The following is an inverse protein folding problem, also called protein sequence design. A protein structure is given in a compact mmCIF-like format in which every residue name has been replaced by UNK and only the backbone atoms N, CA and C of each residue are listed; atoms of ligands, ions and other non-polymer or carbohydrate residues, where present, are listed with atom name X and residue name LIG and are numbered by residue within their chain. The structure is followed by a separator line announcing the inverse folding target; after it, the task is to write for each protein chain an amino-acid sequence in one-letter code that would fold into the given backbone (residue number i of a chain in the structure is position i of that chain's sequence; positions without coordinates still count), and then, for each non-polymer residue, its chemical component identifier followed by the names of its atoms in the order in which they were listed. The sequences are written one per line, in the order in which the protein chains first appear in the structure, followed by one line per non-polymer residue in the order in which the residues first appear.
data_IF_225166933311
#
_entry.id   IF_225166933311
#
_cell.length_a   1.000
_cell.length_b   1.000
_cell.length_c   1.000
_cell.angle_alpha   90.00
_cell.angle_beta   90.00
_cell.angle_gamma   90.00
#
_symmetry.space_group_name_H-M   'P 1'
#
loop_
_entity.id
_entity.type
_entity.pdbx_description
1 polymer ?
#
# COMPACT_ATOMS: atom_id res chain seq x y z
N UNK A 1 -17.12 46.10 -13.42
CA UNK A 1 -17.96 44.82 -13.46
C UNK A 1 -18.33 44.00 -14.54
N UNK A 2 -17.47 42.56 -13.76
CA UNK A 2 -16.79 41.25 -14.37
C UNK A 2 -18.23 40.50 -13.79
N UNK A 3 -18.93 39.57 -14.27
CA UNK A 3 -19.75 38.76 -13.98
C UNK A 3 -18.30 37.41 -14.15
N UNK A 4 -18.26 36.89 -13.19
CA UNK A 4 -17.79 35.52 -13.15
C UNK A 4 -18.98 34.01 -13.18
N UNK A 5 -19.29 33.08 -14.54
CA UNK A 5 -20.20 32.36 -14.42
C UNK A 5 -19.79 31.23 -13.41
N UNK A 6 -20.31 31.09 -12.48
CA UNK A 6 -19.23 29.61 -11.96
C UNK A 6 -20.05 28.01 -13.06
N UNK A 7 -19.43 27.24 -13.36
CA UNK A 7 -20.12 25.68 -13.97
C UNK A 7 -19.98 24.98 -12.61
N UNK A 8 -21.82 24.57 -13.22
CA UNK A 8 -23.11 23.80 -12.41
C UNK A 8 -21.92 22.54 -12.79
N UNK A 9 -21.62 22.01 -11.37
CA UNK A 9 -21.21 20.59 -10.82
C UNK A 9 -22.65 19.57 -11.32
N UNK A 10 -22.35 18.61 -12.11
CA UNK A 10 -23.41 17.76 -12.63
C UNK A 10 -23.80 16.83 -10.99
N UNK A 11 -24.58 16.07 -10.64
CA UNK A 11 -25.08 15.55 -10.11
C UNK A 11 -24.83 14.30 -10.26
N UNK A 12 -23.80 13.10 -9.42
CA UNK A 12 -23.76 11.76 -9.96
C UNK A 12 -25.08 11.07 -9.93
N UNK A 13 -25.08 10.80 -11.08
CA UNK A 13 -26.18 9.80 -11.77
C UNK A 13 -26.25 8.08 -10.57
N UNK A 14 -27.18 7.86 -9.81
CA UNK A 14 -27.52 6.92 -9.41
C UNK A 14 -27.59 5.80 -10.20
N UNK A 15 -26.35 4.46 -10.97
CA UNK A 15 -26.82 3.45 -11.28
C UNK A 15 -27.42 2.37 -10.43
N UNK A 16 -28.50 2.33 -11.08
CA UNK A 16 -29.28 0.90 -10.34
C UNK A 16 -28.37 -0.12 -10.98
N UNK A 17 -27.72 -1.12 -10.97
CA UNK A 17 -27.56 -2.30 -11.05
C UNK A 17 -28.42 -3.53 -10.82
N UNK A 18 -29.33 -4.14 -11.74
CA UNK A 18 -30.44 -4.92 -11.01
C UNK A 18 -30.33 -6.40 -11.77
N UNK A 19 -29.53 -7.44 -11.44
CA UNK A 19 -29.60 -8.95 -12.02
C UNK A 19 -29.01 -9.27 -10.73
N UNK A 20 -29.96 -10.37 -9.96
CA UNK A 20 -29.95 -12.02 -10.33
C UNK A 20 -29.90 -12.65 -9.41
N UNK A 21 -28.03 -11.96 -8.87
CA UNK A 21 -27.63 -13.10 -8.01
C UNK A 21 -27.80 -12.32 -6.37
N UNK A 22 -27.54 -13.28 -5.38
CA UNK A 22 -28.02 -13.08 -4.13
C UNK A 22 -26.84 -12.52 -3.49
N UNK A 23 -26.30 -11.14 -3.87
CA UNK A 23 -24.86 -10.47 -3.60
C UNK A 23 -25.66 -9.62 -2.21
N UNK A 24 -25.54 -10.04 -1.32
CA UNK A 24 -25.88 -9.22 0.38
C UNK A 24 -25.39 -7.86 0.06
N UNK A 25 -25.90 -6.52 -1.26
CA UNK A 25 -25.53 -5.48 -0.95
C UNK A 25 -26.08 -5.27 0.83
N UNK A 26 -25.28 -4.83 1.92
CA UNK A 26 -25.66 -4.09 2.86
C UNK A 26 -24.81 -3.21 2.72
N UNK A 27 -25.72 -1.87 2.44
CA UNK A 27 -25.30 -0.44 2.31
C UNK A 27 -25.45 -0.20 3.91
N UNK A 28 -24.55 -0.43 5.06
CA UNK A 28 -24.27 0.47 6.19
C UNK A 28 -23.00 0.66 6.88
N UNK A 29 -22.50 1.91 7.01
CA UNK A 29 -21.39 1.91 7.45
C UNK A 29 -20.80 1.37 8.75
N UNK A 30 -19.50 0.72 8.49
CA UNK A 30 -18.78 -0.25 9.41
C UNK A 30 -17.56 0.08 9.46
N UNK A 31 -16.98 0.86 10.42
CA UNK A 31 -15.88 1.27 10.70
C UNK A 31 -14.76 2.60 9.70
N UNK A 32 -15.56 3.37 8.77
CA UNK A 32 -15.20 4.26 7.81
C UNK A 32 -15.38 3.85 6.61
N UNK A 33 -15.77 2.39 5.97
CA UNK A 33 -15.31 1.96 4.63
C UNK A 33 -17.25 2.88 4.14
N UNK A 34 -16.98 2.82 3.03
CA UNK A 34 -18.59 4.06 2.27
C UNK A 34 -18.84 2.41 1.72
N UNK A 35 -17.97 1.59 0.83
CA UNK A 35 -18.74 0.97 0.10
C UNK A 35 -17.65 -0.76 0.93
N UNK A 36 -18.69 -1.52 1.38
CA UNK A 36 -18.02 -2.63 1.33
C UNK A 36 -18.68 -4.26 -0.08
N UNK A 37 -17.66 -4.92 -0.75
CA UNK A 37 -18.32 -6.10 -0.71
C UNK A 37 -17.86 -6.96 -0.41
N UNK A 38 -18.32 -7.92 -0.72
CA UNK A 38 -18.15 -9.56 -0.04
C UNK A 38 -18.57 -10.88 -0.41
N UNK A 39 -17.72 -11.27 -1.74
CA UNK A 39 -18.27 -12.05 -2.49
C UNK A 39 -17.72 -13.39 -2.04
N UNK A 40 -18.74 -14.71 -1.60
CA UNK A 40 -18.25 -15.66 -1.14
C UNK A 40 -19.03 -16.81 -2.77
N UNK A 41 -18.12 -16.86 -3.52
CA UNK A 41 -18.40 -17.87 -4.34
C UNK A 41 -18.50 -19.37 -3.90
N UNK A 42 -19.68 -19.83 -3.60
CA UNK A 42 -19.62 -21.10 -3.42
C UNK A 42 -19.10 -21.90 -3.75
N UNK A 43 -18.14 -21.81 -4.86
CA UNK A 43 -17.23 -22.74 -5.97
C UNK A 43 -15.68 -22.89 -5.92
N UNK A 44 -15.28 -21.71 -5.17
CA UNK A 44 -14.02 -21.23 -5.26
C UNK A 44 -13.14 -20.56 -4.00
N UNK A 45 -14.17 -20.53 -3.02
CA UNK A 45 -13.75 -20.25 -1.75
C UNK A 45 -12.48 -18.58 -1.94
N UNK A 46 -12.94 -17.86 -2.94
CA UNK A 46 -12.00 -16.50 -2.81
C UNK A 46 -12.99 -15.41 -2.34
N UNK A 47 -12.17 -14.68 -1.02
CA UNK A 47 -12.39 -13.36 -0.13
C UNK A 47 -12.10 -12.41 -0.77
N UNK A 48 -12.40 -11.32 -1.40
CA UNK A 48 -12.30 -10.26 -1.98
C UNK A 48 -12.82 -8.86 -1.08
N UNK A 49 -11.84 -8.32 -0.34
CA UNK A 49 -12.17 -7.44 0.73
C UNK A 49 -12.18 -5.98 -0.13
N UNK A 50 -13.38 -5.56 -0.17
CA UNK A 50 -13.02 -3.81 -0.62
C UNK A 50 -13.18 -3.24 0.50
N UNK A 51 -12.86 -1.74 1.17
CA UNK A 51 -12.93 -1.31 1.79
C UNK A 51 -12.76 0.29 1.35
N UNK A 52 -13.51 0.96 0.54
CA UNK A 52 -13.20 2.30 0.03
C UNK A 52 -13.91 3.23 1.18
N UNK A 53 -13.28 3.62 1.94
CA UNK A 53 -13.25 4.95 2.82
C UNK A 53 -12.95 6.63 2.94
N UNK A 54 -12.86 7.36 3.37
CA UNK A 54 -11.71 8.41 3.50
C UNK A 54 -10.42 7.84 3.76
N UNK A 55 -10.31 7.23 4.75
CA UNK A 55 -9.56 6.62 5.09
C UNK A 55 -9.55 4.76 4.63
N UNK A 56 -8.86 3.85 4.09
CA UNK A 56 -9.30 2.70 3.59
C UNK A 56 -8.21 1.80 3.78
N UNK A 57 -8.38 0.51 3.31
CA UNK A 57 -7.24 -0.71 3.06
C UNK A 57 -8.06 -1.34 1.97
N UNK A 58 -6.97 -1.89 0.95
CA UNK A 58 -7.21 -2.97 0.07
C UNK A 58 -6.25 -4.32 0.94
N UNK A 59 -7.42 -5.10 0.39
CA UNK A 59 -6.65 -6.62 0.91
C UNK A 59 -6.87 -7.38 -0.04
N UNK A 60 -5.99 -7.93 -0.94
CA UNK A 60 -6.05 -9.06 -1.98
C UNK A 60 -5.15 -10.00 -1.62
N UNK A 61 -5.96 -11.54 -1.86
CA UNK A 61 -5.56 -12.81 -1.45
C UNK A 61 -5.85 -13.59 -2.65
N UNK A 62 -4.59 -14.23 -3.67
CA UNK A 62 -4.40 -14.76 -4.65
C UNK A 62 -4.99 -16.35 -4.37
N UNK A 63 -4.98 -17.13 -5.22
CA UNK A 63 -5.07 -18.99 -4.85
C UNK A 63 -4.13 -19.33 -4.62
N UNK A 64 -2.92 -18.82 -5.11
CA UNK A 64 -1.36 -19.67 -4.86
C UNK A 64 -0.54 -18.87 -3.14
N UNK A 65 -1.37 -18.33 -2.52
CA UNK A 65 -1.63 -17.75 -1.37
C UNK A 65 -0.42 -16.18 -1.73
N UNK A 66 -0.85 -15.47 -2.62
CA UNK A 66 -0.41 -14.14 -2.30
C UNK A 66 -0.94 -13.21 -1.92
N UNK A 67 -0.47 -12.33 -1.47
CA UNK A 67 -1.00 -11.39 -0.86
C UNK A 67 -0.74 -9.64 -0.91
N UNK A 68 -1.74 -8.90 -1.10
CA UNK A 68 -1.39 -7.58 -1.60
C UNK A 68 -2.39 -6.75 -0.34
N UNK A 69 -1.63 -5.68 -0.09
CA UNK A 69 -2.21 -4.95 0.56
C UNK A 69 -2.12 -3.26 0.64
N UNK A 70 -2.65 -2.42 0.97
CA UNK A 70 -2.69 -0.91 0.39
C UNK A 70 -3.44 -0.42 1.60
N UNK A 71 -2.73 0.66 1.86
CA UNK A 71 -3.69 1.76 2.95
C UNK A 71 -3.52 3.03 2.29
N UNK A 72 -4.50 3.45 3.12
CA UNK A 72 -5.07 5.01 2.57
C UNK A 72 -5.55 6.00 3.51
N UNK A 73 -4.84 7.35 3.37
CA UNK A 73 -5.23 8.13 4.26
C UNK A 73 -6.34 8.95 3.59
N UNK A 74 -7.05 9.99 4.71
CA UNK A 74 -8.42 10.54 4.48
C UNK A 74 -8.53 11.72 3.03
N UNK A 75 -7.29 11.49 2.59
CA UNK A 75 -7.15 12.40 1.34
C UNK A 75 -6.87 11.88 0.49
N UNK A 76 -6.58 10.45 0.30
CA UNK A 76 -6.74 9.58 -0.93
C UNK A 76 -5.35 9.49 -1.45
N UNK A 77 -3.86 9.81 0.15
CA UNK A 77 -2.97 9.70 -0.58
C UNK A 77 -2.54 8.30 0.49
N UNK A 78 -1.81 7.48 -0.46
CA UNK A 78 -1.26 5.80 -0.14
C UNK A 78 -0.24 6.03 0.90
N UNK A 79 -0.33 5.76 2.03
CA UNK A 79 0.22 5.34 2.91
C UNK A 79 1.25 4.03 3.35
N UNK A 80 1.08 3.36 2.82
CA UNK A 80 1.49 1.73 2.75
C UNK A 80 0.90 1.39 1.61
N UNK A 81 2.05 0.64 1.39
CA UNK A 81 2.05 -0.90 -0.12
C UNK A 81 2.44 -2.26 0.76
N UNK A 82 2.02 -3.48 0.89
CA UNK A 82 2.64 -4.37 0.97
C UNK A 82 2.45 -5.75 0.15
N UNK A 83 3.39 -6.28 -0.30
CA UNK A 83 2.87 -7.50 -1.23
C UNK A 83 3.81 -8.60 -0.59
N UNK A 84 2.88 -9.74 0.07
CA UNK A 84 3.83 -11.01 0.44
C UNK A 84 3.62 -12.19 -0.05
N UNK A 85 4.04 -12.74 -1.05
CA UNK A 85 4.13 -13.74 -2.37
C UNK A 85 4.10 -15.33 -1.22
N UNK A 86 3.85 -15.79 -1.95
CA UNK A 86 3.08 -17.44 -1.35
C UNK A 86 4.91 -18.17 -1.10
N UNK A 87 5.76 -17.97 -1.66
CA UNK A 87 6.77 -18.81 -1.22
C UNK A 87 7.38 -17.67 0.22
N UNK A 88 7.38 -16.70 0.41
CA UNK A 88 7.79 -16.02 1.39
C UNK A 88 8.19 -14.46 0.93
N UNK A 89 8.87 -14.21 0.01
CA UNK A 89 9.15 -12.76 -0.27
C UNK A 89 8.27 -12.05 -0.30
N UNK A 90 8.91 -10.67 0.87
CA UNK A 90 8.54 -9.85 1.00
C UNK A 90 8.51 -8.26 0.57
N UNK A 91 7.94 -7.36 0.05
CA UNK A 91 8.17 -5.59 -0.05
C UNK A 91 7.39 -4.76 0.98
N UNK A 92 7.66 -3.76 1.42
CA UNK A 92 6.88 -3.11 1.75
C UNK A 92 7.51 -1.59 1.34
N UNK A 93 6.69 -0.68 1.39
CA UNK A 93 6.22 0.94 1.04
C UNK A 93 6.13 1.85 1.73
N UNK A 94 6.24 2.55 2.36
CA UNK A 94 5.55 3.52 3.53
C UNK A 94 5.98 5.55 3.05
N UNK A 95 4.64 5.46 2.90
CA UNK A 95 4.97 6.85 1.79
C UNK A 95 4.44 8.13 3.27
N UNK A 96 4.61 9.02 2.82
CA UNK A 96 4.22 10.43 3.95
C UNK A 96 2.76 11.18 3.19
N UNK A 97 2.38 12.14 4.03
CA UNK A 97 0.83 12.42 3.77
C UNK A 97 1.50 13.16 2.25
N UNK A 98 2.14 13.88 1.80
CA UNK A 98 1.73 14.31 0.08
C UNK A 98 2.25 13.23 -0.50
N UNK A 99 2.41 11.92 -0.51
CA UNK A 99 2.52 10.46 -1.09
C UNK A 99 4.57 10.31 -1.20
N UNK A 100 5.22 11.08 -0.76
CA UNK A 100 6.84 10.60 -0.81
C UNK A 100 7.25 9.35 0.08
N UNK A 101 7.79 8.79 -0.51
CA UNK A 101 8.36 7.20 -0.43
C UNK A 101 9.38 7.67 0.87
N UNK A 102 8.81 7.20 2.25
CA UNK A 102 9.89 7.28 3.19
C UNK A 102 10.69 5.77 3.84
N UNK A 103 9.56 5.10 3.34
CA UNK A 103 10.45 3.81 4.07
C UNK A 103 10.49 2.81 2.63
N UNK A 104 11.17 1.71 2.42
CA UNK A 104 11.35 0.66 1.75
C UNK A 104 12.11 -0.54 2.36
N UNK A 105 11.16 -1.54 2.44
CA UNK A 105 11.53 -2.75 3.10
C UNK A 105 11.40 -3.69 1.79
N UNK A 106 12.41 -4.71 1.67
CA UNK A 106 11.94 -6.04 0.98
C UNK A 106 12.94 -7.39 2.01
N UNK A 107 12.31 -8.25 1.81
CA UNK A 107 12.90 -9.68 2.83
C UNK A 107 12.60 -10.40 1.40
N UNK A 108 13.57 -11.84 1.19
CA UNK A 108 13.16 -12.91 0.19
C UNK A 108 12.85 -13.91 1.27
N UNK A 109 12.86 -15.15 0.85
CA UNK A 109 12.52 -16.47 1.42
C UNK A 109 13.14 -17.00 2.23
N UNK A 110 15.36 -16.89 1.81
CA UNK A 110 16.14 -16.89 2.20
C UNK A 110 16.74 -16.11 3.21
N UNK A 111 15.66 -15.04 4.06
CA UNK A 111 15.55 -14.29 5.08
C UNK A 111 17.00 -13.07 4.27
N UNK A 112 17.08 -12.92 3.18
CA UNK A 112 17.91 -11.49 2.91
C UNK A 112 17.26 -10.56 3.02
N UNK A 113 17.51 -9.44 4.15
CA UNK A 113 16.70 -8.45 4.10
C UNK A 113 17.51 -7.18 3.20
N UNK A 114 16.38 -6.12 3.16
CA UNK A 114 17.27 -4.92 2.62
C UNK A 114 16.07 -3.50 2.70
N UNK A 115 16.65 -2.88 3.39
CA UNK A 115 15.76 -1.92 4.03
C UNK A 115 16.44 -0.47 3.68
N UNK A 116 15.52 0.78 2.95
CA UNK A 116 15.91 1.93 2.82
C UNK A 116 14.99 2.67 3.58
N UNK A 117 15.77 4.17 4.15
CA UNK A 117 15.38 5.24 4.42
C UNK A 117 15.16 6.47 3.78
N UNK A 118 14.38 7.55 3.39
CA UNK A 118 14.07 8.14 2.56
C UNK A 118 13.86 9.93 3.47
N UNK A 119 14.67 10.95 2.74
CA UNK A 119 14.19 12.01 3.20
C UNK A 119 13.10 12.74 2.75
N UNK A 120 12.61 13.94 3.47
CA UNK A 120 11.33 14.75 2.90
C UNK A 120 11.27 15.35 1.27
N UNK A 121 12.36 14.76 0.43
CA UNK A 121 12.54 15.29 -0.58
C UNK A 121 12.32 13.55 -1.57
N UNK A 122 12.53 12.31 -1.07
CA UNK A 122 12.25 11.12 -1.48
C UNK A 122 13.70 10.73 -1.63
N UNK A 123 15.03 11.64 -1.36
CA UNK A 123 16.41 10.92 -1.26
C UNK A 123 17.14 9.80 -0.02
N UNK A 124 17.72 9.03 -0.36
CA UNK A 124 17.78 8.31 0.27
C UNK A 124 19.15 8.64 1.66
N UNK A 125 18.53 8.41 3.20
CA UNK A 125 19.41 8.84 4.19
C UNK A 125 20.11 7.58 4.51
N UNK A 126 19.69 6.39 4.86
CA UNK A 126 19.88 5.35 5.25
C UNK A 126 19.82 4.07 4.32
N UNK A 127 20.21 3.07 4.80
CA UNK A 127 19.92 1.59 3.75
C UNK A 127 21.07 0.74 4.67
N UNK A 128 20.68 -0.20 4.99
CA UNK A 128 20.64 -1.53 5.37
C UNK A 128 20.43 -3.00 4.48
N UNK A 129 21.34 -3.48 4.60
CA UNK A 129 21.37 -4.76 3.94
C UNK A 129 22.12 -6.24 5.07
N UNK A 130 20.84 -6.94 5.20
CA UNK A 130 21.85 -8.35 5.72
C UNK A 130 21.51 -9.37 4.30
N UNK A 131 22.41 -10.62 4.79
CA UNK A 131 22.22 -11.54 3.87
C UNK A 131 22.25 -12.79 4.60
N UNK A 132 21.02 -13.39 4.85
CA UNK A 132 20.85 -14.28 5.64
C UNK A 132 20.83 -15.59 5.68
N UNK A 133 22.14 -15.96 5.14
CA UNK A 133 23.18 -17.11 4.77
C UNK A 133 24.21 -16.89 6.08
N UNK A 134 24.46 -15.94 6.03
CA UNK A 134 25.87 -16.00 7.15
C UNK A 134 25.77 -14.69 7.99
N UNK A 135 24.56 -13.96 7.76
CA UNK A 135 24.22 -12.62 8.82
C UNK A 135 25.33 -11.48 8.79
N UNK A 136 25.79 -11.96 7.12
CA UNK A 136 26.38 -10.21 6.81
C UNK A 136 26.01 -8.73 6.73
N UNK A 137 25.95 -8.15 7.65
CA UNK A 137 25.24 -6.88 8.02
C UNK A 137 26.13 -6.00 7.32
N UNK A 138 25.67 -4.84 6.27
CA UNK A 138 26.10 -3.60 5.43
C UNK A 138 25.38 -2.62 5.62
N UNK A 139 25.73 -1.40 6.48
CA UNK A 139 25.09 -0.14 6.43
C UNK A 139 25.56 0.82 5.67
N UNK A 140 24.52 1.97 5.14
CA UNK A 140 25.02 2.96 4.39
C UNK A 140 24.28 4.48 4.93
N UNK A 141 24.99 5.72 4.84
CA UNK A 141 24.50 6.68 4.97
C UNK A 141 24.55 7.74 4.48
N UNK A 142 24.00 8.71 3.93
CA UNK A 142 24.04 9.27 2.91
C UNK A 142 23.32 11.35 3.61
N UNK A 143 23.76 12.31 3.35
CA UNK A 143 23.62 13.18 4.02
C UNK A 143 22.43 13.98 2.99
N UNK A 144 21.76 14.90 3.55
CA UNK A 144 20.82 15.77 2.40
C UNK A 144 21.42 16.30 1.30
N UNK A 145 22.44 15.91 0.75
CA UNK A 145 22.52 16.66 -0.95
C UNK A 145 22.68 14.94 -1.91
N UNK A 146 22.67 13.78 -0.94
CA UNK A 146 22.65 12.96 -1.67
C UNK A 146 23.76 12.13 -2.03
N UNK A 147 24.93 12.76 -1.14
CA UNK A 147 26.37 12.24 -0.80
C UNK A 147 26.42 11.08 0.29
N UNK A 148 26.87 10.15 -0.51
CA UNK A 148 27.54 8.76 0.38
C UNK A 148 29.04 9.47 1.70
N UNK A 149 28.06 9.74 3.00
CA UNK A 149 28.98 9.79 3.66
C UNK A 149 29.68 8.41 4.96
N UNK A 150 28.96 7.68 4.91
CA UNK A 150 29.81 6.54 6.29
C UNK A 150 29.30 5.59 5.20
N UNK A 151 29.45 4.43 6.10
CA UNK A 151 29.71 2.73 5.37
C UNK A 151 30.16 1.84 6.43
N UNK A 152 29.75 1.01 6.92
CA UNK A 152 29.92 -0.03 7.81
C UNK A 152 29.86 -1.27 7.00
N UNK A 153 30.44 -2.38 7.44
CA UNK A 153 30.00 -3.50 6.83
C UNK A 153 30.78 -4.83 7.75
N UNK A 154 30.38 -5.32 7.79
CA UNK A 154 30.94 -6.85 9.32
C UNK A 154 31.98 -8.09 8.55
N UNK A 155 32.35 -7.66 7.24
CA UNK A 155 33.31 -8.83 6.40
C UNK A 155 35.14 -9.06 7.86
#
# INVERSE_FOLDING_TARGET
MTLLVAPRLASPVAASHNDGDDDDYRPGRTGGCVRYFDYEDEIEEEEERFCAGPEGAYYELEEDGDEERYDWDAAGTLRRYREEEADGDEVEYWYDGNGVLRYYRREDDDDDLYEVQYDAAGRRRWAHREDGDDNEDTYWWWDEEGNLVDFWDDD
#
